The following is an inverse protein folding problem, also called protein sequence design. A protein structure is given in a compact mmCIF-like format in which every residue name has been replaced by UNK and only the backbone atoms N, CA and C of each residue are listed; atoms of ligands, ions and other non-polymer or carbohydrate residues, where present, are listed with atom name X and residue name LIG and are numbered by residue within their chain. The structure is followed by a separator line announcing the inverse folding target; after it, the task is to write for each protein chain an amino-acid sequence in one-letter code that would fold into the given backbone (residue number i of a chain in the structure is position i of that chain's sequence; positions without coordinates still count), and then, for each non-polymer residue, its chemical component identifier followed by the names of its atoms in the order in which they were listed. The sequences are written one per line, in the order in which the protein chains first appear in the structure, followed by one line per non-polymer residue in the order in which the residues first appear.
data_IF_341691361293
#
_entry.id   IF_341691361293
#
_cell.length_a   1.000
_cell.length_b   1.000
_cell.length_c   1.000
_cell.angle_alpha   90.00
_cell.angle_beta   90.00
_cell.angle_gamma   90.00
#
_symmetry.space_group_name_H-M   'P 1'
#
loop_
_entity.id
_entity.type
_entity.pdbx_description
1 polymer ?
#
# COMPACT_ATOMS: atom_id res chain seq x y z
N UNK A 1 -8.55 -19.61 -38.01
CA UNK A 1 -8.02 -21.10 -37.73
C UNK A 1 -9.52 -21.19 -37.06
N UNK A 2 -10.46 -21.85 -37.45
CA UNK A 2 -12.02 -22.75 -36.90
C UNK A 2 -10.92 -23.56 -35.84
N UNK A 3 -11.92 -23.74 -34.22
CA UNK A 3 -11.49 -24.66 -33.09
C UNK A 3 -12.25 -26.05 -33.79
N UNK A 4 -11.45 -26.89 -33.89
CA UNK A 4 -12.59 -28.47 -33.83
C UNK A 4 -13.51 -28.72 -33.22
N UNK A 5 -13.97 -29.44 -32.97
CA UNK A 5 -15.17 -30.15 -32.23
C UNK A 5 -14.73 -30.25 -30.66
N UNK A 6 -15.19 -30.36 -29.85
CA UNK A 6 -14.65 -29.83 -28.30
C UNK A 6 -14.48 -31.54 -27.99
N UNK A 7 -13.09 -31.80 -27.95
CA UNK A 7 -12.46 -32.94 -27.82
C UNK A 7 -13.46 -34.12 -26.85
N UNK A 8 -13.80 -33.90 -25.65
CA UNK A 8 -15.02 -34.44 -25.38
C UNK A 8 -15.79 -35.31 -26.11
N UNK A 9 -16.22 -34.48 -27.37
CA UNK A 9 -17.51 -35.43 -27.99
C UNK A 9 -16.47 -36.67 -29.31
N UNK A 10 -15.52 -36.16 -29.59
CA UNK A 10 -14.64 -37.41 -30.58
C UNK A 10 -14.37 -38.16 -29.36
N UNK A 11 -13.68 -38.45 -28.25
CA UNK A 11 -13.44 -39.16 -26.88
C UNK A 11 -14.53 -40.40 -27.03
N UNK A 12 -16.15 -39.36 -26.81
CA UNK A 12 -17.00 -39.93 -26.26
C UNK A 12 -17.40 -41.19 -27.35
N UNK A 13 -17.55 -40.57 -28.31
CA UNK A 13 -17.73 -41.37 -29.86
C UNK A 13 -16.81 -42.66 -29.66
N UNK A 14 -15.20 -42.12 -29.65
CA UNK A 14 -14.45 -43.76 -29.87
C UNK A 14 -14.90 -44.50 -28.76
N UNK A 15 -15.11 -44.47 -27.52
CA UNK A 15 -15.51 -45.31 -26.54
C UNK A 15 -16.90 -46.03 -26.86
N UNK A 16 -17.55 -45.32 -27.87
CA UNK A 16 -18.97 -46.11 -27.65
C UNK A 16 -18.85 -46.73 -29.34
N UNK A 17 -17.95 -46.66 -29.95
CA UNK A 17 -17.23 -47.14 -31.04
C UNK A 17 -16.76 -48.51 -30.70
N UNK A 18 -16.50 -48.53 -29.66
CA UNK A 18 -15.42 -49.12 -29.06
C UNK A 18 -14.03 -49.45 -29.22
N UNK A 19 -13.47 -48.40 -30.16
CA UNK A 19 -12.06 -48.27 -30.38
C UNK A 19 -11.06 -47.81 -29.51
N UNK A 20 -11.91 -47.65 -28.01
CA UNK A 20 -11.06 -47.09 -27.41
C UNK A 20 -12.06 -47.43 -25.97
N UNK A 21 -11.23 -47.99 -24.91
CA UNK A 21 -11.19 -48.49 -23.38
C UNK A 21 -11.90 -47.03 -22.75
N UNK A 22 -13.03 -46.48 -21.81
CA UNK A 22 -13.33 -45.64 -21.54
C UNK A 22 -12.06 -45.23 -20.25
N UNK A 23 -11.48 -43.68 -20.24
CA UNK A 23 -10.50 -43.51 -19.75
C UNK A 23 -10.43 -42.47 -18.80
N UNK A 24 -9.91 -42.67 -17.60
CA UNK A 24 -10.27 -42.63 -16.10
C UNK A 24 -10.84 -40.94 -15.36
N UNK A 25 -10.49 -40.13 -16.94
CA UNK A 25 -10.53 -39.02 -16.78
C UNK A 25 -11.69 -38.22 -17.04
N UNK A 26 -12.20 -39.56 -18.18
CA UNK A 26 -14.14 -39.47 -18.62
C UNK A 26 -14.95 -39.75 -18.03
N UNK A 27 -14.80 -40.73 -17.23
CA UNK A 27 -15.26 -41.12 -16.02
C UNK A 27 -15.07 -40.28 -15.15
N UNK A 28 -14.68 -39.90 -14.58
CA UNK A 28 -14.31 -38.96 -13.00
C UNK A 28 -15.26 -37.65 -13.66
N UNK A 29 -14.66 -37.01 -15.05
CA UNK A 29 -15.61 -35.63 -15.82
C UNK A 29 -17.35 -36.06 -15.36
N UNK A 30 -17.61 -37.46 -16.24
CA UNK A 30 -19.13 -37.67 -16.07
C UNK A 30 -19.96 -37.76 -14.97
N UNK A 31 -19.05 -38.27 -13.78
CA UNK A 31 -19.15 -38.13 -12.69
C UNK A 31 -19.80 -36.68 -11.87
N UNK A 32 -18.58 -35.65 -12.29
CA UNK A 32 -18.05 -34.18 -12.02
C UNK A 32 -18.56 -33.25 -13.35
N UNK A 33 -19.78 -33.05 -14.03
CA UNK A 33 -19.89 -32.45 -15.32
C UNK A 33 -19.73 -31.00 -14.97
N UNK A 34 -18.59 -30.29 -15.90
CA UNK A 34 -17.96 -29.23 -15.75
C UNK A 34 -19.61 -27.94 -15.88
N UNK A 35 -19.40 -26.99 -15.15
CA UNK A 35 -20.07 -25.79 -14.91
C UNK A 35 -20.11 -25.33 -16.39
N UNK A 36 -21.16 -25.22 -17.16
CA UNK A 36 -21.11 -24.26 -18.90
C UNK A 36 -21.82 -23.35 -18.50
N UNK A 37 -21.04 -22.42 -18.35
CA UNK A 37 -21.47 -20.90 -17.86
C UNK A 37 -22.02 -20.41 -19.83
N UNK A 38 -23.29 -19.99 -19.84
CA UNK A 38 -23.84 -19.61 -20.92
C UNK A 38 -22.93 -18.11 -21.20
N UNK A 39 -22.13 -18.43 -22.53
CA UNK A 39 -21.79 -16.96 -23.23
C UNK A 39 -22.61 -15.67 -23.14
N UNK A 40 -22.10 -15.35 -21.92
CA UNK A 40 -23.25 -13.41 -22.20
C UNK A 40 -22.63 -12.77 -23.29
N UNK A 41 -23.31 -12.72 -24.57
CA UNK A 41 -22.68 -11.89 -25.63
C UNK A 41 -22.75 -10.44 -25.62
N UNK A 42 -22.73 -9.73 -23.98
CA UNK A 42 -22.74 -8.42 -23.59
C UNK A 42 -21.26 -8.04 -23.01
N UNK A 43 -21.52 -6.70 -23.26
CA UNK A 43 -20.37 -6.04 -22.18
C UNK A 43 -20.27 -6.34 -20.86
N UNK A 44 -19.04 -6.54 -20.66
CA UNK A 44 -19.03 -6.36 -18.50
C UNK A 44 -19.07 -5.47 -18.29
N UNK A 45 -20.13 -5.48 -17.71
CA UNK A 45 -20.55 -4.04 -16.52
C UNK A 45 -19.80 -4.19 -15.60
N UNK A 46 -19.43 -2.86 -15.13
CA UNK A 46 -18.47 -2.08 -14.28
C UNK A 46 -18.93 -2.59 -13.16
N UNK A 47 -18.07 -2.65 -12.15
CA UNK A 47 -18.19 -2.94 -11.15
C UNK A 47 -18.46 -1.57 -10.04
N UNK A 48 -19.24 -1.02 -9.56
CA UNK A 48 -18.84 0.13 -8.72
C UNK A 48 -19.48 0.16 -7.08
N UNK A 49 -18.60 0.36 -5.97
CA UNK A 49 -19.28 0.63 -5.10
C UNK A 49 -19.35 1.63 -4.21
N UNK A 50 -20.71 2.33 -3.76
CA UNK A 50 -20.85 3.25 -2.72
C UNK A 50 -19.67 4.30 -2.60
N UNK A 51 -18.73 3.63 -1.61
CA UNK A 51 -17.20 3.95 -1.46
C UNK A 51 -16.59 4.54 -2.55
N UNK A 52 -16.64 4.17 -3.79
CA UNK A 52 -15.78 4.98 -4.63
C UNK A 52 -16.53 6.29 -4.69
N UNK A 53 -17.25 6.47 -4.97
CA UNK A 53 -17.55 7.94 -4.91
C UNK A 53 -17.12 8.74 -3.71
N UNK A 54 -17.31 8.56 -2.66
CA UNK A 54 -16.31 9.51 -1.31
C UNK A 54 -14.81 9.00 -1.55
N UNK A 55 -14.27 8.01 -2.31
CA UNK A 55 -12.84 8.09 -2.14
C UNK A 55 -12.04 9.57 -3.40
N UNK A 56 -13.24 9.41 -4.40
CA UNK A 56 -12.87 10.28 -5.31
C UNK A 56 -13.22 11.48 -4.63
N UNK A 57 -14.38 11.97 -4.09
CA UNK A 57 -13.85 13.42 -3.26
C UNK A 57 -13.03 13.59 -2.24
N UNK A 58 -12.64 12.54 -1.62
CA UNK A 58 -11.29 12.50 -0.74
C UNK A 58 -10.44 12.85 -1.70
N UNK A 59 -10.00 12.36 -2.58
CA UNK A 59 -8.73 12.28 -3.58
C UNK A 59 -9.09 14.03 -4.42
N UNK A 60 -10.12 14.37 -4.75
CA UNK A 60 -10.11 15.98 -5.12
C UNK A 60 -9.92 16.37 -4.35
N UNK A 61 -10.37 16.71 -2.79
CA UNK A 61 -9.93 17.22 -1.69
C UNK A 61 -8.06 17.62 -1.14
N UNK A 62 -7.72 15.82 -1.79
CA UNK A 62 -6.33 15.70 -1.17
C UNK A 62 -5.36 15.10 -2.29
N UNK A 63 -5.28 15.75 -3.61
CA UNK A 63 -4.65 14.62 -4.71
C UNK A 63 -3.41 14.46 -4.39
N UNK A 64 -2.29 14.42 -3.27
CA UNK A 64 -1.40 14.16 -2.83
C UNK A 64 -1.88 12.48 -2.42
N UNK A 65 -2.76 12.38 -1.52
CA UNK A 65 -3.43 10.97 -0.91
C UNK A 65 -3.02 9.58 -1.90
N UNK A 66 -3.12 9.94 -3.02
CA UNK A 66 -3.56 8.90 -3.95
C UNK A 66 -1.98 8.60 -4.39
N UNK A 67 -0.90 9.24 -4.13
CA UNK A 67 0.33 9.03 -4.12
C UNK A 67 1.03 8.36 -2.61
N UNK A 68 0.27 8.20 -1.78
CA UNK A 68 0.61 7.23 -0.42
C UNK A 68 0.97 5.53 -1.00
N UNK A 69 1.58 5.12 -0.50
CA UNK A 69 1.88 3.81 -0.85
C UNK A 69 0.33 2.62 0.03
N UNK A 70 0.55 1.46 -0.85
CA UNK A 70 -0.63 0.83 -0.17
C UNK A 70 0.48 -0.50 0.44
N UNK A 71 0.02 -0.90 1.25
CA UNK A 71 -0.04 -1.84 2.28
C UNK A 71 -0.15 -3.29 1.93
N UNK A 72 0.16 -3.88 0.69
CA UNK A 72 -0.07 -5.10 0.12
C UNK A 72 -0.22 -6.26 1.55
N UNK A 73 0.11 -6.42 1.91
CA UNK A 73 0.58 -7.19 3.35
C UNK A 73 -1.00 -7.39 4.36
N UNK A 74 -1.38 -5.83 4.30
CA UNK A 74 -2.48 -5.53 5.53
C UNK A 74 -3.49 -6.87 5.16
N UNK A 75 -3.75 -7.02 6.45
CA UNK A 75 -4.90 -8.12 6.26
C UNK A 75 -6.26 -7.75 5.61
N UNK A 76 -6.98 -6.70 6.46
CA UNK A 76 -7.81 -5.80 5.38
C UNK A 76 -7.68 -4.71 4.90
N UNK A 77 -8.81 -4.21 3.86
CA UNK A 77 -8.40 -3.52 2.99
C UNK A 77 -8.65 -1.87 3.77
N UNK A 78 -9.05 -1.71 4.83
CA UNK A 78 -9.13 -0.86 5.51
C UNK A 78 -7.49 -0.44 6.23
N UNK A 79 -6.93 -1.58 6.43
CA UNK A 79 -5.37 -0.91 7.07
C UNK A 79 -4.45 -1.15 5.92
N UNK A 80 -4.76 -1.01 4.70
CA UNK A 80 -3.99 -1.21 3.90
C UNK A 80 -4.09 0.11 3.44
N UNK A 81 -4.39 1.32 3.19
CA UNK A 81 -4.46 2.65 2.96
C UNK A 81 -4.67 3.52 3.02
N UNK A 82 -4.66 5.01 4.11
CA UNK A 82 -4.84 5.95 4.80
C UNK A 82 -6.32 6.08 4.39
N UNK A 83 -6.74 6.11 2.52
CA UNK A 83 -7.77 6.61 2.35
C UNK A 83 -8.72 5.72 2.38
N UNK A 84 -8.49 4.41 2.54
CA UNK A 84 -9.35 3.50 2.87
C UNK A 84 -9.94 2.91 4.64
N UNK A 85 -9.01 3.53 5.01
CA UNK A 85 -9.49 4.08 6.81
C UNK A 85 -10.21 5.08 7.16
N UNK A 86 -10.21 6.42 6.28
CA UNK A 86 -10.72 7.30 6.08
C UNK A 86 -12.44 7.24 5.53
N UNK A 87 -12.43 6.58 4.75
CA UNK A 87 -13.69 6.62 4.20
C UNK A 87 -14.85 5.24 4.61
N UNK A 88 -13.99 4.33 5.09
CA UNK A 88 -14.58 2.94 6.10
C UNK A 88 -14.79 3.97 7.41
N UNK A 89 -14.13 4.83 8.19
CA UNK A 89 -14.92 5.78 9.69
C UNK A 89 -15.71 6.89 8.81
N UNK A 90 -16.12 7.22 7.43
CA UNK A 90 -16.70 8.09 7.33
C UNK A 90 -18.15 7.41 7.01
N UNK A 91 -18.33 6.51 6.33
CA UNK A 91 -19.40 5.51 5.99
C UNK A 91 -20.14 4.72 7.52
N UNK A 92 -19.56 4.30 7.73
CA UNK A 92 -19.73 4.32 9.69
C UNK A 92 -20.29 5.25 10.25
N UNK A 93 -20.17 6.57 10.28
CA UNK A 93 -20.70 7.71 10.91
C UNK A 93 -22.28 8.22 10.27
N UNK A 94 -21.89 8.33 8.50
CA UNK A 94 -23.08 8.02 7.99
C UNK A 94 -23.96 7.23 8.09
N UNK A 95 -23.72 6.30 8.72
CA UNK A 95 -24.71 4.83 8.55
C UNK A 95 -25.35 5.03 10.27
N UNK A 96 -24.44 5.22 11.24
CA UNK A 96 -24.57 4.96 12.97
C UNK A 96 -25.49 6.27 13.66
N UNK A 97 -25.00 7.93 12.81
CA UNK A 97 -25.48 8.62 13.02
C UNK A 97 -26.52 9.13 12.44
N UNK A 98 -26.69 8.66 11.02
CA UNK A 98 -27.34 9.33 9.75
C UNK A 98 -27.08 10.88 9.58
N UNK A 99 -25.45 11.19 9.18
CA UNK A 99 -24.76 12.08 9.27
C UNK A 99 -25.30 12.69 7.58
N UNK A 100 -25.40 13.80 7.50
CA UNK A 100 -25.18 14.44 5.87
C UNK A 100 -23.74 14.12 5.77
N UNK A 101 -23.37 13.52 4.06
CA UNK A 101 -22.15 13.21 3.57
C UNK A 101 -20.69 14.34 4.34
N UNK A 102 -21.33 15.33 4.49
CA UNK A 102 -20.52 16.66 4.31
C UNK A 102 -20.15 16.64 5.99
N UNK A 103 -20.97 16.67 6.68
CA UNK A 103 -20.60 16.23 8.01
C UNK A 103 -19.72 15.45 8.93
N UNK A 104 -20.32 14.15 8.19
CA UNK A 104 -19.54 13.09 8.14
C UNK A 104 -18.21 13.47 7.64
N UNK A 105 -17.35 13.66 6.86
CA UNK A 105 -16.24 13.98 6.05
C UNK A 105 -15.76 15.08 7.09
N UNK A 106 -16.36 16.20 7.66
CA UNK A 106 -15.53 17.14 8.40
C UNK A 106 -15.58 16.28 10.05
N UNK A 107 -16.09 15.58 10.72
CA UNK A 107 -15.88 14.99 11.84
C UNK A 107 -14.69 13.37 11.72
N UNK A 108 -14.71 13.05 10.56
CA UNK A 108 -13.12 12.35 10.46
C UNK A 108 -12.44 13.00 9.93
N UNK A 109 -12.13 14.28 9.83
CA UNK A 109 -10.81 14.74 9.48
C UNK A 109 -10.58 15.67 10.48
N UNK A 110 -11.48 16.00 11.30
CA UNK A 110 -11.05 16.16 12.75
C UNK A 110 -10.92 15.02 13.61
N UNK A 111 -11.17 14.08 13.40
CA UNK A 111 -10.65 13.12 14.55
C UNK A 111 -9.23 12.78 13.86
N UNK A 112 -8.72 12.62 12.30
CA UNK A 112 -7.75 12.23 12.04
C UNK A 112 -6.63 13.49 12.57
N UNK A 113 -6.59 14.66 11.95
CA UNK A 113 -6.09 15.84 12.62
C UNK A 113 -5.70 15.58 14.57
N UNK A 114 -6.45 14.79 15.39
CA UNK A 114 -6.08 14.53 16.59
C UNK A 114 -5.64 13.58 16.66
N UNK A 115 -5.75 12.21 15.75
CA UNK A 115 -5.01 11.15 15.94
C UNK A 115 -3.17 11.28 15.51
N UNK A 116 -3.04 12.08 14.56
CA UNK A 116 -2.15 13.36 14.41
C UNK A 116 -1.15 13.48 14.83
N UNK A 117 -2.12 14.52 15.87
CA UNK A 117 -1.29 15.38 17.04
C UNK A 117 -0.78 14.64 18.16
N UNK A 118 -1.86 13.58 18.66
CA UNK A 118 -1.63 12.48 19.78
C UNK A 118 -0.41 11.41 19.55
N UNK A 119 -0.07 11.17 18.15
CA UNK A 119 1.07 10.40 18.12
C UNK A 119 2.01 11.19 17.62
N UNK A 120 2.33 12.20 17.28
CA UNK A 120 3.54 13.03 17.17
C UNK A 120 3.72 13.40 18.24
N UNK A 121 3.00 13.45 19.51
CA UNK A 121 3.51 13.96 20.87
C UNK A 121 3.81 12.74 21.39
N UNK A 122 3.21 11.52 21.18
CA UNK A 122 3.54 10.46 21.68
C UNK A 122 5.27 9.97 21.27
N UNK A 123 5.55 9.87 20.16
CA UNK A 123 6.63 9.72 19.59
C UNK A 123 7.68 10.93 19.88
N UNK A 124 7.26 12.01 20.22
CA UNK A 124 8.70 13.32 21.31
C UNK A 124 8.33 12.82 22.43
N UNK A 125 7.26 12.30 23.15
CA UNK A 125 7.31 12.22 24.08
C UNK A 125 8.67 10.55 24.44
N UNK A 126 8.34 9.72 23.82
CA UNK A 126 8.69 8.47 23.40
C UNK A 126 10.52 8.38 23.52
N UNK A 127 10.56 10.20 22.44
CA UNK A 127 12.09 10.13 22.01
C UNK A 127 12.86 10.89 23.49
N UNK A 128 12.05 11.64 24.46
CA UNK A 128 12.45 12.15 25.10
C UNK A 128 12.90 11.29 26.68
N UNK A 129 12.12 10.46 26.64
CA UNK A 129 12.40 9.12 27.41
C UNK A 129 13.41 8.11 27.03
N UNK A 130 13.38 7.80 25.48
CA UNK A 130 14.26 6.90 25.83
C UNK A 130 16.04 8.07 25.75
N UNK A 131 15.86 9.38 25.22
CA UNK A 131 17.37 10.11 25.30
C UNK A 131 17.66 10.14 27.07
N UNK A 132 16.44 10.49 27.98
CA UNK A 132 16.67 10.15 29.20
C UNK A 132 17.22 8.53 29.86
N UNK A 133 16.54 7.47 29.43
CA UNK A 133 17.10 6.25 29.57
C UNK A 133 18.42 5.72 29.07
N UNK A 134 19.35 6.67 27.60
CA UNK A 134 20.51 6.36 27.18
C UNK A 134 21.04 7.07 28.17
N UNK A 135 20.97 8.30 29.08
CA UNK A 135 21.68 8.78 29.47
C UNK A 135 21.96 7.89 31.42
N UNK A 136 21.38 6.81 31.65
CA UNK A 136 21.96 6.00 32.80
C UNK A 136 22.27 4.51 32.83
N UNK A 137 22.36 3.97 31.41
CA UNK A 137 22.61 2.69 31.50
C UNK A 137 24.15 2.49 30.49
N UNK A 138 24.81 3.18 31.33
CA UNK A 138 26.17 2.54 31.46
C UNK A 138 26.33 1.01 32.13
N UNK A 139 27.13 0.07 30.98
CA UNK A 139 27.66 -1.42 31.70
C UNK A 139 27.70 -2.50 30.38
N UNK A 140 28.43 -2.20 29.71
CA UNK A 140 29.20 -3.92 29.24
C UNK A 140 29.12 -4.22 27.63
N UNK A 141 29.97 -3.66 27.19
CA UNK A 141 31.36 -4.63 25.89
C UNK A 141 30.79 -3.42 24.88
N UNK A 142 31.70 -2.50 24.15
CA UNK A 142 32.34 -2.87 23.39
C UNK A 142 33.08 -1.25 22.62
N UNK A 143 34.47 -1.14 23.35
CA UNK A 143 35.38 -0.18 22.93
C UNK A 143 35.79 -0.16 21.40
N UNK A 144 35.78 -1.01 20.57
CA UNK A 144 35.76 -1.01 19.17
C UNK A 144 34.88 0.04 17.93
N UNK A 145 33.49 0.42 18.89
CA UNK A 145 32.43 0.47 17.92
C UNK A 145 32.07 2.24 17.74
N UNK A 146 32.84 2.81 18.96
CA UNK A 146 32.49 3.88 19.01
C UNK A 146 33.53 5.54 18.26
N UNK A 147 34.68 4.34 17.86
CA UNK A 147 35.53 5.51 17.36
C UNK A 147 35.41 5.36 15.55
N UNK A 148 34.38 4.00 14.84
CA UNK A 148 34.13 4.11 13.97
C UNK A 148 32.90 5.41 13.38
N UNK A 149 32.13 5.16 14.51
CA UNK A 149 30.83 5.97 14.33
C UNK A 149 31.41 7.94 14.52
N UNK A 150 32.18 8.33 15.65
CA UNK A 150 33.18 9.34 15.78
C UNK A 150 33.75 9.37 14.38
N UNK A 151 34.26 8.65 13.86
CA UNK A 151 35.36 8.72 12.19
C UNK A 151 34.61 9.59 11.37
N UNK A 152 33.28 8.38 11.05
CA UNK A 152 31.93 8.93 10.09
C UNK A 152 31.53 10.20 10.38
N UNK A 153 31.18 10.88 11.61
CA UNK A 153 30.92 11.75 11.90
C UNK A 153 31.16 12.97 11.45
N UNK A 154 33.26 13.08 12.09
CA UNK A 154 34.30 13.93 11.80
C UNK A 154 34.18 14.14 10.46
N UNK A 155 34.14 12.77 9.66
CA UNK A 155 33.99 12.97 7.93
C UNK A 155 33.57 13.91 7.42
N UNK A 156 32.29 13.52 8.03
CA UNK A 156 31.25 14.05 7.37
C UNK A 156 30.81 15.75 7.57
N UNK A 157 31.46 15.91 8.75
CA UNK A 157 31.85 17.48 8.73
C UNK A 157 32.65 18.26 8.06
N UNK A 158 33.60 17.30 7.88
CA UNK A 158 34.82 17.81 7.09
C UNK A 158 34.89 17.70 5.48
N UNK A 159 33.78 17.12 5.17
CA UNK A 159 33.22 17.31 3.95
C UNK A 159 32.05 18.51 3.96
N UNK A 160 31.41 19.08 4.63
CA UNK A 160 30.27 19.89 4.53
C UNK A 160 31.35 21.25 4.71
N UNK A 161 32.47 21.36 5.29
CA UNK A 161 33.57 22.55 5.71
C UNK A 161 34.08 22.52 4.31
N UNK A 162 34.34 21.87 3.59
CA UNK A 162 34.88 21.98 2.35
C UNK A 162 34.25 22.14 1.06
N UNK A 163 32.73 21.47 1.12
CA UNK A 163 31.85 22.00 0.30
C UNK A 163 31.90 23.18 0.31
N UNK A 164 31.59 24.05 1.47
CA UNK A 164 30.97 25.51 1.87
C UNK A 164 32.61 26.23 0.85
N UNK A 165 33.53 26.08 1.56
CA UNK A 165 35.18 26.65 1.38
C UNK A 165 34.95 27.00 -0.60
N UNK A 166 34.36 25.72 -0.85
CA UNK A 166 34.17 25.53 -2.11
C UNK A 166 33.45 27.08 -3.13
N UNK A 167 32.28 26.84 -2.31
CA UNK A 167 31.04 27.42 -2.38
C UNK A 167 31.47 29.04 -2.35
N UNK A 168 32.17 29.30 -1.44
CA UNK A 168 32.71 30.67 -1.32
C UNK A 168 34.11 30.98 -1.85
N UNK A 169 34.95 29.95 -2.57
CA UNK A 169 35.98 30.07 -3.62
C UNK A 169 35.26 30.34 -4.95
N UNK A 170 34.10 29.96 -5.95
CA UNK A 170 32.96 30.41 -6.52
C UNK A 170 32.98 31.35 -6.75
N UNK A 171 31.85 31.48 -5.64
CA UNK A 171 31.59 33.48 -5.48
C UNK A 171 32.71 34.11 -5.37
N UNK A 172 33.56 34.28 -5.17
CA UNK A 172 34.54 35.06 -5.42
C UNK A 172 35.60 35.15 -6.42
N UNK A 173 35.37 33.96 -7.32
CA UNK A 173 35.70 34.18 -8.47
C UNK A 173 34.61 35.24 -9.57
N UNK A 174 33.63 34.72 -9.53
CA UNK A 174 32.31 34.86 -10.20
C UNK A 174 32.69 36.88 -10.25
N UNK A 175 32.94 37.36 -8.66
CA UNK A 175 32.95 38.98 -8.66
C UNK A 175 34.20 39.45 -9.21
N UNK A 176 35.33 38.40 -9.73
CA UNK A 176 36.36 39.28 -10.34
C UNK A 176 36.43 39.07 -11.93
N UNK A 177 35.15 38.30 -12.55
CA UNK A 177 34.94 38.60 -13.99
C UNK A 177 34.16 39.08 -14.19
N UNK A 178 33.61 40.45 -13.52
CA UNK A 178 32.81 41.10 -13.53
C UNK A 178 33.48 42.79 -13.82
#
# INVERSE_FOLDING_TARGET
MVRGPPYRKSFEALVLAGVLSEPTWLRARNMHKPVILRKTQGKLKEIEFPEDRLKQKVFEKYPKASKLPYDLNAQTRVQSHVVEKFIAQQYALMQTKSLSESEAFEQVENELKAELTETKVTLALASLSKASKASSSSTATNEADEDFGLKLYRASVHDAENEMNIKLALDRNQVKSA
#
